data_IF_096922034741
#
_entry.id   IF_096922034741
#
_cell.length_a   1.000
_cell.length_b   1.000
_cell.length_c   1.000
_cell.angle_alpha   90.00
_cell.angle_beta   90.00
_cell.angle_gamma   90.00
#
_symmetry.space_group_name_H-M   'P 1'
#
loop_
_entity.id
_entity.type
_entity.pdbx_description
1 polymer ?
#
# COMPACT_ATOMS: atom_id res chain seq x y z
N UNK A 1 -9.38 -0.78 9.67
CA UNK A 1 -7.88 0.24 9.90
C UNK A 1 -7.88 -0.02 7.79
N UNK A 2 -7.57 -1.32 7.31
CA UNK A 2 -7.34 -1.17 5.86
C UNK A 2 -8.52 -0.52 5.10
N UNK A 3 -9.68 -0.69 5.44
CA UNK A 3 -11.14 -0.07 5.05
C UNK A 3 -11.33 1.22 5.29
N UNK A 4 -10.14 1.60 6.43
CA UNK A 4 -10.65 3.09 6.64
C UNK A 4 -9.66 4.05 5.85
N UNK A 5 -8.50 3.43 5.55
CA UNK A 5 -7.57 4.11 4.24
C UNK A 5 -8.82 3.97 3.32
N UNK A 6 -9.26 2.76 2.68
CA UNK A 6 -9.96 2.18 1.40
C UNK A 6 -10.81 3.19 1.83
N UNK A 7 -11.63 4.22 2.66
CA UNK A 7 -12.54 4.84 2.64
C UNK A 7 -12.09 6.54 2.42
N UNK A 8 -11.41 6.77 3.29
CA UNK A 8 -10.33 7.99 2.72
C UNK A 8 -9.69 8.11 1.50
N UNK A 9 -9.35 7.15 0.67
CA UNK A 9 -8.79 7.19 -0.42
C UNK A 9 -10.35 7.36 -1.00
N UNK A 10 -11.38 6.87 -1.21
CA UNK A 10 -12.40 6.78 -2.01
C UNK A 10 -12.96 8.17 -1.98
N UNK A 11 -12.71 9.00 -0.89
CA UNK A 11 -13.40 10.45 -0.60
C UNK A 11 -12.33 11.50 -1.47
N UNK A 12 -10.98 10.89 -1.57
CA UNK A 12 -10.36 11.81 -2.33
C UNK A 12 -10.38 11.27 -4.20
N UNK A 13 -11.06 10.62 -4.80
CA UNK A 13 -11.12 10.34 -6.09
C UNK A 13 -12.17 11.40 -6.46
N UNK A 14 -13.16 11.84 -6.38
CA UNK A 14 -14.07 12.65 -6.59
C UNK A 14 -12.53 14.47 -6.87
N UNK A 15 -11.83 14.56 -5.97
CA UNK A 15 -11.14 15.56 -6.07
C UNK A 15 -10.09 15.51 -6.94
N UNK A 16 -9.40 14.13 -7.04
CA UNK A 16 -8.39 14.06 -8.01
C UNK A 16 -9.06 14.44 -9.72
N UNK A 17 -10.85 13.95 -9.70
CA UNK A 17 -11.30 13.98 -10.92
C UNK A 17 -11.05 15.47 -11.41
N UNK A 18 -12.03 16.59 -10.10
CA UNK A 18 -12.41 17.79 -10.24
C UNK A 18 -10.97 18.65 -10.96
N UNK A 19 -9.30 18.40 -10.25
CA UNK A 19 -8.24 18.47 -10.16
C UNK A 19 -7.71 18.50 -11.79
N UNK A 20 -7.96 17.37 -12.47
CA UNK A 20 -7.73 17.17 -13.90
C UNK A 20 -8.78 18.15 -14.98
N UNK A 21 -10.27 18.09 -14.48
CA UNK A 21 -11.12 18.81 -15.29
C UNK A 21 -11.00 20.20 -15.18
N UNK A 22 -9.96 20.55 -13.74
CA UNK A 22 -10.27 22.47 -13.89
C UNK A 22 -9.08 22.91 -13.74
N UNK A 23 -8.86 24.20 -14.32
CA UNK A 23 -7.29 24.68 -14.31
C UNK A 23 -7.09 25.52 -13.16
N UNK A 24 -8.13 25.64 -11.85
CA UNK A 24 -8.37 26.52 -10.97
C UNK A 24 -7.11 26.56 -10.00
N UNK A 25 -6.33 27.11 -10.11
CA UNK A 25 -5.63 27.72 -8.70
C UNK A 25 -5.66 26.70 -7.55
N UNK A 26 -6.91 27.09 -6.99
CA UNK A 26 -7.89 26.25 -5.77
C UNK A 26 -7.68 25.24 -5.58
N UNK A 27 -8.53 24.07 -6.74
CA UNK A 27 -8.61 23.18 -6.97
C UNK A 27 -6.80 22.34 -6.25
N UNK A 28 -6.14 22.88 -7.31
CA UNK A 28 -4.86 22.60 -7.42
C UNK A 28 -4.07 22.95 -6.33
N UNK A 29 -4.10 23.60 -5.83
CA UNK A 29 -3.47 23.42 -3.79
C UNK A 29 -4.36 22.82 -3.23
N UNK A 30 -5.64 22.62 -3.47
CA UNK A 30 -6.66 21.27 -2.52
C UNK A 30 -6.12 20.17 -2.40
N UNK A 31 -6.01 19.93 -3.59
CA UNK A 31 -5.37 18.00 -4.07
C UNK A 31 -3.88 18.10 -3.95
N UNK A 32 -3.21 19.27 -4.09
CA UNK A 32 -1.80 18.83 -3.87
C UNK A 32 -1.78 19.06 -2.27
N UNK A 33 -2.08 19.94 -1.61
CA UNK A 33 -2.21 19.77 0.41
C UNK A 33 -3.19 18.83 0.46
N UNK A 34 -4.06 18.22 0.46
CA UNK A 34 -5.27 16.97 0.80
C UNK A 34 -5.12 15.78 0.08
N UNK A 35 -5.10 15.88 -1.09
CA UNK A 35 -5.07 14.84 -2.06
C UNK A 35 -3.80 13.87 -2.32
N UNK A 36 -3.11 14.79 -2.54
CA UNK A 36 -2.03 13.61 -2.57
C UNK A 36 -0.82 13.12 -1.56
N UNK A 37 -1.54 13.52 -0.40
CA UNK A 37 -0.99 12.84 1.07
C UNK A 37 -2.18 12.05 1.21
N UNK A 38 -3.18 12.17 1.14
CA UNK A 38 -4.17 10.96 1.15
C UNK A 38 -3.73 9.97 0.55
N UNK A 39 -3.49 10.20 -0.98
CA UNK A 39 -2.93 9.23 -1.53
C UNK A 39 -1.69 8.14 -1.08
N UNK A 40 -1.05 8.95 -0.54
CA UNK A 40 0.26 8.44 0.11
C UNK A 40 -0.03 7.57 1.36
N UNK A 41 -1.19 8.18 2.33
CA UNK A 41 -1.28 7.77 3.34
C UNK A 41 -2.17 5.99 2.83
N UNK A 42 -2.67 5.99 2.62
CA UNK A 42 -3.36 4.93 1.84
C UNK A 42 -2.80 3.65 1.20
N UNK A 43 -1.68 4.21 0.55
CA UNK A 43 -0.77 3.24 0.01
C UNK A 43 0.19 2.81 0.79
N UNK A 44 0.99 3.28 1.62
CA UNK A 44 1.72 3.02 3.17
C UNK A 44 0.55 2.38 3.97
N UNK A 45 -0.39 2.66 4.32
CA UNK A 45 -0.99 2.17 5.35
C UNK A 45 -1.16 0.73 4.88
N UNK A 46 -1.75 0.41 3.27
CA UNK A 46 -2.18 -0.53 2.78
C UNK A 46 -0.80 -1.80 2.76
N UNK A 47 -0.17 -1.35 2.51
CA UNK A 47 1.75 -1.85 2.23
C UNK A 47 1.98 -2.73 3.45
N UNK A 48 1.99 -2.06 4.45
CA UNK A 48 2.09 -2.29 6.05
C UNK A 48 1.10 -2.91 6.44
N UNK A 49 -0.53 -3.01 6.63
CA UNK A 49 -1.22 -4.05 6.52
C UNK A 49 -1.11 -5.47 5.66
N UNK A 50 -0.84 -5.09 4.68
CA UNK A 50 -0.89 -6.30 4.21
C UNK A 50 0.64 -7.12 4.69
N UNK A 51 1.48 -6.76 4.93
CA UNK A 51 2.72 -7.45 5.49
C UNK A 51 2.48 -7.90 6.68
N UNK A 52 1.28 -7.04 7.93
CA UNK A 52 1.24 -7.72 8.75
C UNK A 52 0.33 -8.93 8.65
N UNK A 53 -0.79 -8.95 7.87
CA UNK A 53 -2.10 -9.85 7.44
C UNK A 53 -0.76 -11.05 7.05
N UNK A 54 -0.21 -11.09 6.27
CA UNK A 54 0.90 -12.20 5.84
C UNK A 54 1.64 -12.62 6.85
N UNK A 55 2.44 -12.22 7.77
CA UNK A 55 3.12 -12.25 8.79
C UNK A 55 2.08 -13.20 10.31
N UNK A 56 1.20 -12.32 10.45
CA UNK A 56 0.01 -12.92 11.16
C UNK A 56 -0.78 -14.34 10.47
N UNK A 57 -0.66 -14.75 9.34
CA UNK A 57 -0.82 -15.79 8.35
C UNK A 57 0.11 -16.85 8.62
N UNK A 58 1.37 -16.29 8.58
CA UNK A 58 2.33 -17.34 8.74
C UNK A 58 2.57 -18.15 9.60
N UNK A 59 2.35 -17.03 11.01
CA UNK A 59 2.56 -17.60 12.43
C UNK A 59 1.33 -19.08 12.65
N UNK A 60 0.00 -18.79 12.22
CA UNK A 60 -0.84 -19.60 12.33
C UNK A 60 -0.64 -21.02 12.26
N UNK A 61 0.20 -20.78 10.33
CA UNK A 61 -0.11 -22.51 9.83
C UNK A 61 1.61 -23.14 10.34
N UNK A 62 2.48 -22.26 10.90
CA UNK A 62 4.20 -22.44 11.22
C UNK A 62 4.48 -22.29 12.95
N UNK A 63 3.47 -21.92 13.89
CA UNK A 63 3.93 -21.40 14.98
C UNK A 63 2.91 -22.56 16.24
N UNK A 64 3.51 -23.34 16.81
CA UNK A 64 2.40 -24.19 17.68
C UNK A 64 1.78 -23.63 19.17
N UNK A 65 2.03 -22.03 19.13
CA UNK A 65 1.95 -21.28 20.30
C UNK A 65 1.31 -20.06 20.11
N UNK A 66 0.30 -19.26 20.31
CA UNK A 66 -0.39 -18.09 20.51
C UNK A 66 0.61 -16.97 20.83
N UNK A 67 1.17 -16.32 20.27
CA UNK A 67 1.94 -15.12 20.36
C UNK A 67 1.10 -14.01 20.49
N UNK A 68 1.61 -12.86 21.44
CA UNK A 68 0.98 -11.73 21.45
C UNK A 68 0.49 -11.16 20.49
N UNK A 69 1.19 -11.19 19.31
CA UNK A 69 1.08 -10.43 18.23
C UNK A 69 -0.36 -10.98 17.18
N UNK A 70 -1.30 -11.80 18.04
CA UNK A 70 -2.19 -12.56 17.42
C UNK A 70 -3.63 -12.01 18.18
N UNK A 71 -3.46 -11.39 19.13
CA UNK A 71 -4.48 -10.69 20.02
C UNK A 71 -4.60 -9.64 19.27
N UNK A 72 -6.28 -9.17 19.63
CA UNK A 72 -6.60 -7.92 18.85
C UNK A 72 -5.94 -6.74 19.74
N UNK A 73 -5.94 -6.47 21.08
CA UNK A 73 -4.90 -5.62 20.89
C UNK A 73 -3.43 -5.40 21.22
N UNK A 74 -2.81 -5.92 20.60
CA UNK A 74 -1.93 -5.52 20.02
C UNK A 74 -2.24 -5.35 18.24
N UNK A 75 -2.45 -6.11 17.75
CA UNK A 75 -3.43 -5.54 16.05
C UNK A 75 -3.52 -3.99 16.26
N UNK A 76 -4.26 -3.45 17.21
CA UNK A 76 -5.04 -2.21 17.49
C UNK A 76 -3.85 -1.28 17.60
N UNK A 77 -3.10 -1.29 18.40
CA UNK A 77 -1.68 -1.16 19.27
C UNK A 77 -0.96 -1.08 17.76
N UNK A 78 -0.70 -1.75 17.08
CA UNK A 78 0.32 -1.57 15.68
C UNK A 78 -0.60 -0.69 14.78
N UNK A 79 -1.58 -1.01 14.69
CA UNK A 79 -2.22 -0.01 13.99
C UNK A 79 -2.32 1.26 14.19
N UNK A 80 -2.66 1.52 15.41
CA UNK A 80 -2.28 3.06 16.04
C UNK A 80 -1.37 3.76 15.53
N UNK A 81 -0.43 3.14 16.32
CA UNK A 81 0.74 3.16 15.84
C UNK A 81 1.13 3.73 14.55
N UNK A 82 0.66 2.84 13.48
CA UNK A 82 0.74 2.64 11.93
C UNK A 82 0.35 4.17 11.52
N UNK A 83 -0.45 4.26 12.41
CA UNK A 83 -1.12 5.52 11.95
C UNK A 83 -0.53 6.95 12.14
N UNK A 84 -0.16 7.34 13.51
CA UNK A 84 0.76 8.32 14.40
C UNK A 84 1.65 8.15 13.68
N UNK A 85 2.70 6.86 13.09
CA UNK A 85 3.84 7.51 12.50
C UNK A 85 3.34 7.79 10.95
N UNK A 86 2.14 7.51 10.06
CA UNK A 86 2.49 7.39 8.81
C UNK A 86 1.50 9.21 8.68
N UNK A 87 0.69 9.56 9.43
CA UNK A 87 0.26 11.15 9.82
C UNK A 87 1.40 11.88 10.27
N UNK A 88 2.43 11.73 11.08
CA UNK A 88 3.73 12.45 11.04
C UNK A 88 4.30 12.71 9.96
N UNK A 89 4.49 11.50 9.17
CA UNK A 89 5.28 11.66 8.33
C UNK A 89 4.85 12.60 6.98
N UNK A 90 3.70 12.58 6.72
CA UNK A 90 2.80 13.28 5.99
C UNK A 90 2.53 14.97 6.16
N UNK A 91 2.36 15.23 7.41
CA UNK A 91 1.96 16.42 8.52
C UNK A 91 3.19 17.59 7.39
N UNK A 92 4.02 17.24 7.50
CA UNK A 92 5.27 18.54 6.86
C UNK A 92 4.93 19.03 5.75
N UNK A 93 4.78 17.98 5.05
CA UNK A 93 4.50 17.97 3.43
C UNK A 93 3.20 18.60 3.19
N UNK A 94 2.17 18.49 3.86
CA UNK A 94 0.74 19.33 3.82
C UNK A 94 1.24 20.90 4.41
N UNK A 95 1.76 21.10 5.46
CA UNK A 95 1.83 22.17 6.05
C UNK A 95 2.72 22.90 4.95
N UNK A 96 3.90 22.53 4.09
CA UNK A 96 4.41 23.75 3.34
C UNK A 96 4.25 23.53 2.39
N UNK A 97 3.05 22.69 1.49
CA UNK A 97 2.29 23.09 0.15
C UNK A 97 1.22 24.02 0.55
N UNK A 98 0.47 24.16 1.82
CA UNK A 98 -0.02 25.26 2.36
C UNK A 98 0.26 26.75 2.73
N UNK A 99 1.79 26.86 2.91
CA UNK A 99 2.01 27.69 2.99
C UNK A 99 2.59 28.17 1.91
N UNK A 100 3.59 27.32 0.54
CA UNK A 100 3.81 28.04 -0.39
C UNK A 100 3.16 27.95 -1.25
N UNK A 101 2.14 28.90 -1.81
CA UNK A 101 0.98 28.78 -3.07
C UNK A 101 1.32 29.56 -4.03
N UNK A 102 2.54 28.56 -4.74
CA UNK A 102 2.80 29.15 -5.66
C UNK A 102 1.59 28.93 -7.01
N UNK A 103 1.42 29.56 -8.06
CA UNK A 103 0.65 29.87 -9.26
C UNK A 103 1.30 28.29 -9.76
N UNK A 104 -0.03 27.44 -10.37
CA UNK A 104 0.61 26.49 -11.66
C UNK A 104 1.47 26.86 -12.74
N UNK A 105 2.01 26.35 -12.97
CA UNK A 105 3.18 27.07 -14.13
C UNK A 105 2.92 26.39 -15.71
N UNK A 106 1.72 25.35 -15.52
CA UNK A 106 1.42 24.82 -16.66
C UNK A 106 0.30 23.13 -16.29
N UNK A 107 -0.27 23.37 -17.33
CA UNK A 107 -1.79 22.20 -16.90
C UNK A 107 -0.64 20.76 -16.49
N UNK A 108 0.20 20.70 -17.41
CA UNK A 108 1.08 19.14 -16.78
C UNK A 108 1.69 19.39 -15.92
N UNK A 109 1.60 20.26 -14.81
CA UNK A 109 2.81 20.15 -14.16
C UNK A 109 2.17 19.68 -12.34
N UNK A 110 2.98 18.89 -11.91
CA UNK A 110 2.33 17.78 -10.72
C UNK A 110 2.73 18.96 -9.42
N UNK A 111 2.12 18.07 -8.57
CA UNK A 111 2.19 19.13 -6.87
C UNK A 111 4.26 18.98 -6.14
N UNK A 112 4.72 18.56 -7.24
CA UNK A 112 6.39 18.21 -6.54
C UNK A 112 6.84 19.75 -6.69
N UNK A 113 6.30 20.49 -7.76
CA UNK A 113 6.82 21.81 -8.30
C UNK A 113 6.16 23.06 -7.24
N UNK A 114 5.58 22.73 -5.65
CA UNK A 114 4.83 23.37 -4.95
C UNK A 114 6.16 23.14 -3.52
N UNK A 115 7.03 21.80 -3.92
CA UNK A 115 7.86 21.60 -2.76
C UNK A 115 8.84 22.63 -3.45
N UNK A 116 9.26 23.67 -2.14
CA UNK A 116 10.56 24.40 -2.24
C UNK A 116 12.35 24.07 -1.80
N UNK A 117 12.63 24.65 -2.53
CA UNK A 117 13.95 24.13 -2.51
C UNK A 117 14.63 23.42 -0.87
N UNK A 118 14.21 24.36 0.19
CA UNK A 118 14.36 24.36 1.45
C UNK A 118 13.99 22.53 2.28
N UNK A 119 13.03 21.98 1.61
CA UNK A 119 12.13 21.11 1.56
C UNK A 119 12.82 19.82 0.96
N UNK A 120 12.90 19.54 -0.50
CA UNK A 120 13.49 18.97 -1.16
C UNK A 120 14.29 17.57 -0.62
N UNK A 121 15.12 17.80 0.32
CA UNK A 121 15.96 16.98 1.15
C UNK A 121 15.23 16.18 2.20
N UNK A 122 14.32 16.99 2.93
CA UNK A 122 13.25 16.00 3.96
C UNK A 122 12.46 15.20 2.76
N UNK A 123 11.92 15.93 1.83
CA UNK A 123 11.26 15.27 0.48
C UNK A 123 11.58 13.90 0.26
N UNK A 124 13.05 13.92 -0.34
CA UNK A 124 13.86 12.74 -0.46
C UNK A 124 13.97 12.01 0.47
N UNK A 125 14.28 12.38 1.32
CA UNK A 125 14.66 11.07 2.96
C UNK A 125 13.28 10.87 3.12
N UNK A 126 11.90 10.91 3.32
CA UNK A 126 10.14 10.52 3.51
C UNK A 126 10.25 9.54 2.14
N UNK A 127 10.56 9.68 1.24
CA UNK A 127 10.34 9.35 0.26
C UNK A 127 11.35 8.00 0.06
N UNK A 128 12.79 7.75 0.04
CA UNK A 128 13.85 6.81 0.24
C UNK A 128 13.19 6.02 1.86
N UNK A 129 12.95 6.34 2.96
CA UNK A 129 12.36 5.82 4.07
C UNK A 129 11.10 4.68 3.39
N UNK A 130 10.32 5.31 2.48
CA UNK A 130 9.04 4.86 2.21
C UNK A 130 9.19 3.41 0.97
N UNK A 131 10.72 4.26 0.14
CA UNK A 131 10.81 3.14 -0.59
C UNK A 131 11.43 1.39 0.18
N UNK A 132 12.01 2.30 1.31
CA UNK A 132 12.56 1.03 2.08
C UNK A 132 11.87 0.24 2.87
N UNK A 133 10.51 0.92 3.22
CA UNK A 133 9.93 0.03 3.72
C UNK A 133 9.03 -1.50 2.84
N UNK A 134 8.39 -0.46 1.65
CA UNK A 134 7.84 -0.91 0.39
C UNK A 134 8.53 -2.40 -0.28
N UNK A 135 10.42 -2.16 -0.03
CA UNK A 135 10.97 -3.08 -0.63
C UNK A 135 11.17 -4.15 1.03
N UNK A 136 10.88 -3.79 2.23
CA UNK A 136 10.76 -4.72 3.33
C UNK A 136 9.84 -5.58 3.33
N UNK A 137 8.54 -5.07 3.10
CA UNK A 137 7.70 -5.53 2.53
C UNK A 137 7.36 -6.84 1.53
N UNK A 138 7.90 -6.32 0.42
CA UNK A 138 7.76 -7.10 -0.28
C UNK A 138 8.65 -8.21 -0.63
N UNK A 139 10.27 -7.92 0.26
CA UNK A 139 10.66 -9.35 0.29
C UNK A 139 10.32 -10.23 1.94
N UNK A 140 9.33 -9.42 2.19
CA UNK A 140 8.92 -10.36 3.27
C UNK A 140 7.73 -11.31 2.75
N UNK A 141 6.87 -10.55 2.17
CA UNK A 141 5.82 -11.22 1.32
C UNK A 141 6.40 -12.54 0.21
N UNK A 142 7.49 -11.79 -0.71
CA UNK A 142 7.91 -13.35 -1.58
C UNK A 142 8.55 -14.50 -0.31
N UNK A 143 9.52 -13.93 0.91
CA UNK A 143 9.73 -15.13 1.81
C UNK A 143 8.77 -15.83 2.51
N UNK A 144 7.58 -15.41 2.90
CA UNK A 144 6.42 -15.82 3.27
C UNK A 144 5.64 -17.30 2.00
N UNK A 145 5.86 -16.36 0.96
CA UNK A 145 4.90 -17.37 0.00
C UNK A 145 5.90 -18.39 -0.92
N UNK A 146 7.21 -18.29 -0.60
CA UNK A 146 8.18 -19.15 -0.82
C UNK A 146 8.28 -20.29 0.45
N UNK A 147 8.32 -19.91 1.17
CA UNK A 147 8.23 -20.37 2.63
C UNK A 147 6.89 -21.60 2.74
N UNK A 148 5.56 -21.38 2.48
CA UNK A 148 4.62 -21.72 2.39
C UNK A 148 4.50 -22.73 1.29
N UNK A 149 5.25 -22.65 0.26
CA UNK A 149 5.39 -23.64 -1.01
C UNK A 149 6.32 -24.48 -0.53
N UNK A 150 7.78 -24.56 -0.32
CA UNK A 150 8.23 -25.28 0.70
C UNK A 150 7.78 -26.44 1.36
N UNK A 151 7.22 -25.82 2.14
CA UNK A 151 6.40 -26.70 3.00
C UNK A 151 5.11 -27.40 2.75
N UNK A 152 4.44 -27.00 1.89
CA UNK A 152 3.49 -28.03 0.80
C UNK A 152 4.21 -29.10 -0.03
N UNK A 153 5.57 -28.71 -0.40
CA UNK A 153 6.13 -29.96 -1.28
C UNK A 153 6.49 -30.71 -0.45
N UNK A 154 7.28 -30.63 0.75
CA UNK A 154 7.48 -31.48 1.44
C UNK A 154 6.68 -32.14 2.69
N UNK A 155 5.67 -32.11 2.84
CA UNK A 155 4.46 -32.37 3.47
C UNK A 155 3.44 -33.73 2.00
N UNK A 156 3.71 -32.75 0.98
CA UNK A 156 3.29 -33.79 0.08
C UNK A 156 3.96 -34.78 -0.30
N UNK A 157 5.45 -34.45 -0.36
CA UNK A 157 6.30 -35.52 -0.06
C UNK A 157 5.97 -37.10 1.04
N UNK A 158 5.98 -36.42 2.05
CA UNK A 158 5.77 -37.00 3.13
C UNK A 158 5.08 -37.80 3.58
N UNK A 159 3.62 -37.37 3.12
CA UNK A 159 2.39 -37.89 3.23
C UNK A 159 1.31 -37.43 2.80
N UNK A 160 0.48 -38.55 1.85
CA UNK A 160 -0.46 -38.75 0.62
C UNK A 160 -1.30 -38.01 1.62
N UNK A 161 -2.07 -37.05 1.00
CA UNK A 161 -3.43 -36.80 1.40
C UNK A 161 -3.62 -36.62 3.01
N UNK A 162 -3.29 -35.95 4.06
CA UNK A 162 -3.91 -35.95 4.89
C UNK A 162 -4.40 -34.42 5.29
N UNK A 163 -5.50 -34.00 6.00
CA UNK A 163 -6.30 -33.06 6.61
C UNK A 163 -5.38 -31.79 6.64
N UNK A 164 -4.18 -31.72 7.24
CA UNK A 164 -2.96 -30.49 7.40
C UNK A 164 -2.51 -30.44 6.34
N UNK A 165 -2.62 -31.39 5.08
CA UNK A 165 -1.96 -30.93 3.49
C UNK A 165 -3.05 -30.20 2.83
N UNK A 166 -4.17 -30.09 3.02
CA UNK A 166 -5.37 -29.50 2.34
C UNK A 166 -5.41 -27.73 3.10
N UNK A 167 -5.16 -27.61 4.40
CA UNK A 167 -4.85 -26.41 5.25
C UNK A 167 -3.53 -25.87 4.72
N UNK A 168 -2.20 -26.05 4.42
CA UNK A 168 -1.15 -26.08 3.95
C UNK A 168 -1.36 -25.24 2.38
N UNK A 169 -1.85 -26.13 1.27
CA UNK A 169 -2.48 -26.25 -0.04
C UNK A 169 -3.29 -24.42 -0.08
N UNK A 170 -4.22 -24.11 1.08
CA UNK A 170 -5.28 -23.29 1.49
C UNK A 170 -3.90 -22.00 1.83
N UNK A 171 -2.88 -22.42 2.41
CA UNK A 171 -1.79 -21.30 3.02
C UNK A 171 -1.69 -20.69 2.04
N UNK A 172 -0.74 -21.50 0.77
CA UNK A 172 0.06 -21.12 -0.10
C UNK A 172 -0.42 -20.28 -1.47
N UNK A 173 -2.28 -20.65 -1.20
CA UNK A 173 -3.49 -20.01 -2.62
C UNK A 173 -3.11 -18.62 -1.89
N UNK A 174 -3.19 -18.73 -0.45
CA UNK A 174 -3.81 -17.50 0.05
C UNK A 174 -2.66 -16.12 0.27
N UNK A 175 -1.55 -16.55 0.48
CA UNK A 175 0.01 -16.20 -0.10
C UNK A 175 0.18 -15.70 -1.33
N UNK A 176 -0.40 -16.50 -2.30
CA UNK A 176 0.28 -15.98 -3.64
C UNK A 176 -0.99 -14.90 -4.27
N UNK A 177 -2.24 -14.94 -3.21
CA UNK A 177 -2.91 -13.58 -3.87
C UNK A 177 -2.80 -12.76 -3.41
N UNK A 178 -2.66 -12.62 -2.16
CA UNK A 178 -2.04 -11.31 -1.35
C UNK A 178 -0.41 -10.74 -2.23
N UNK A 179 0.72 -11.86 -2.49
CA UNK A 179 1.72 -10.83 -3.10
C UNK A 179 1.39 -11.16 -4.39
N UNK A 180 0.07 -11.57 -5.11
CA UNK A 180 0.01 -10.95 -6.47
C UNK A 180 -0.61 -9.83 -6.32
N UNK A 181 -1.66 -9.57 -5.51
CA UNK A 181 -2.41 -8.09 -5.04
C UNK A 181 -1.31 -7.07 -4.82
N UNK A 182 -0.80 -7.11 -3.57
CA UNK A 182 0.57 -6.17 -3.59
C UNK A 182 1.40 -5.77 -4.65
N UNK A 183 2.38 -6.68 -5.56
CA UNK A 183 2.42 -6.38 -6.89
C UNK A 183 2.40 -5.87 -7.56
N UNK A 184 0.94 -5.98 -8.19
CA UNK A 184 -0.11 -5.37 -8.91
C UNK A 184 -0.46 -4.09 -8.45
N UNK A 185 -0.77 -3.65 -7.39
CA UNK A 185 -0.98 -2.33 -6.92
C UNK A 185 0.47 -1.51 -6.90
N UNK A 186 1.52 -2.03 -6.32
CA UNK A 186 2.24 -1.34 -5.45
C UNK A 186 3.66 -0.95 -6.24
N UNK A 187 4.15 -2.61 -7.05
CA UNK A 187 5.35 -2.34 -7.77
C UNK A 187 5.42 -1.05 -8.84
N UNK A 188 3.99 -0.83 -9.85
CA UNK A 188 4.80 -0.49 -10.72
C UNK A 188 4.84 1.47 -10.69
N UNK A 189 4.25 1.69 -9.56
CA UNK A 189 4.30 3.21 -8.73
C UNK A 189 5.75 3.15 -8.36
N UNK A 190 6.23 2.32 -7.52
CA UNK A 190 7.29 2.61 -7.28
C UNK A 190 9.14 2.01 -7.77
N UNK A 191 8.64 1.13 -9.46
CA UNK A 191 9.17 1.21 -10.34
C UNK A 191 9.53 2.41 -11.01
N UNK A 192 8.31 2.89 -11.34
CA UNK A 192 8.19 4.23 -12.21
C UNK A 192 8.84 5.57 -11.20
N UNK A 193 8.99 5.57 -9.87
CA UNK A 193 9.65 6.25 -8.90
C UNK A 193 10.48 6.68 -9.07
N UNK A 194 11.45 5.56 -9.09
CA UNK A 194 12.91 5.66 -8.49
C UNK A 194 13.71 6.60 -10.41
N UNK A 195 13.45 6.13 -11.11
CA UNK A 195 13.67 7.21 -12.49
C UNK A 195 13.30 8.29 -12.72
N UNK A 196 11.86 8.65 -12.18
CA UNK A 196 11.14 10.33 -12.04
C UNK A 196 11.76 11.04 -11.09
N UNK A 197 12.73 10.45 -9.77
CA UNK A 197 13.42 11.29 -8.86
C UNK A 197 14.75 11.22 -9.66
N UNK A 198 15.16 10.39 -10.48
CA UNK A 198 17.18 10.04 -10.79
C UNK A 198 17.31 10.57 -12.19
N UNK A 199 16.40 10.66 -12.87
CA UNK A 199 16.28 11.23 -14.43
C UNK A 199 15.59 12.48 -14.82
N UNK A 200 15.72 13.06 -15.82
CA UNK A 200 15.30 14.16 -16.39
C UNK A 200 13.42 13.74 -16.18
N UNK A 201 12.61 14.51 -15.93
CA UNK A 201 11.60 14.82 -16.29
C UNK A 201 11.40 14.44 -17.68
N UNK A 202 10.64 13.29 -18.40
CA UNK A 202 9.76 13.31 -19.17
C UNK A 202 8.00 13.43 -19.54
N UNK A 203 7.47 13.48 -20.94
CA UNK A 203 5.89 13.45 -20.58
C UNK A 203 5.83 11.98 -20.68
N UNK A 204 6.51 11.31 -21.19
CA UNK A 204 6.43 9.84 -21.21
C UNK A 204 6.67 9.24 -19.26
N UNK A 205 7.62 9.40 -18.55
CA UNK A 205 7.35 9.23 -17.78
C UNK A 205 6.35 10.01 -16.55
N UNK A 206 5.82 11.14 -16.95
CA UNK A 206 4.62 12.16 -16.36
C UNK A 206 3.67 10.63 -16.21
N UNK A 207 3.18 10.18 -17.95
CA UNK A 207 1.74 9.59 -18.20
C UNK A 207 2.51 8.29 -17.21
N UNK A 208 3.69 7.57 -17.63
CA UNK A 208 3.47 6.52 -16.49
C UNK A 208 3.15 6.08 -15.25
N UNK A 209 3.16 7.40 -14.63
CA UNK A 209 3.62 7.59 -12.96
C UNK A 209 2.30 8.20 -12.72
N UNK A 210 1.65 8.46 -13.97
CA UNK A 210 -0.12 8.64 -13.34
C UNK A 210 -0.89 7.17 -13.63
N UNK A 211 -0.50 6.56 -14.71
CA UNK A 211 -1.17 5.05 -14.87
C UNK A 211 -0.87 4.03 -13.71
N UNK A 212 0.74 4.49 -13.07
CA UNK A 212 1.28 3.35 -11.73
C UNK A 212 0.37 4.14 -11.01
N UNK A 213 -0.14 5.65 -10.56
CA UNK A 213 -0.96 5.77 -9.66
C UNK A 213 -2.25 5.11 -8.95
N UNK A 214 -3.15 5.63 -10.57
CA UNK A 214 -4.32 4.81 -10.85
C UNK A 214 -4.13 3.23 -10.76
N UNK A 215 -3.21 2.52 -10.72
CA UNK A 215 -2.79 0.79 -10.49
C UNK A 215 -3.00 0.83 -8.91
N UNK A 216 -2.35 1.83 -8.45
CA UNK A 216 -2.05 1.80 -6.86
C UNK A 216 -3.51 2.14 -6.23
N UNK A 217 -4.13 2.76 -6.76
CA UNK A 217 -5.77 3.36 -6.17
C UNK A 217 -6.73 2.26 -6.39
N UNK A 218 -6.58 1.33 -7.32
CA UNK A 218 -7.20 -0.48 -7.48
C UNK A 218 -6.91 -1.06 -6.33
N UNK A 219 -6.04 -1.10 -5.86
CA UNK A 219 -6.16 -1.42 -4.50
C UNK A 219 -7.36 -1.86 -3.51
N UNK A 220 -8.06 -0.36 -3.62
CA UNK A 220 -9.13 -0.23 -2.57
C UNK A 220 -10.33 -1.59 -3.22
N UNK A 221 -10.21 -1.78 -4.26
CA UNK A 221 -11.42 -2.67 -4.89
C UNK A 221 -10.93 -4.26 -4.79
N UNK A 222 -9.40 -4.47 -4.80
CA UNK A 222 -8.91 -6.00 -4.30
C UNK A 222 -8.57 -6.12 -2.92
N UNK A 223 -9.05 -5.23 -2.12
CA UNK A 223 -8.98 -5.68 -0.55
C UNK A 223 -10.16 -6.26 0.14
N UNK A 224 -11.61 -6.07 -0.66
CA UNK A 224 -12.19 -7.56 -0.60
C UNK A 224 -12.23 -8.66 -0.74
N UNK A 225 -11.09 -8.64 -1.92
CA UNK A 225 -11.01 -9.72 -2.54
C UNK A 225 -10.19 -10.86 -1.02
N UNK A 226 -9.18 -9.91 -0.88
CA UNK A 226 -7.85 -10.40 0.00
C UNK A 226 -9.05 -10.94 1.38
N UNK A 227 -9.78 -10.15 1.34
CA UNK A 227 -10.60 -10.82 2.84
C UNK A 227 -11.64 -12.06 2.46
N UNK A 228 -12.40 -12.09 1.42
CA UNK A 228 -12.72 -12.89 1.17
C UNK A 228 -11.94 -14.55 0.77
N UNK A 229 -10.33 -14.00 0.65
CA UNK A 229 -10.00 -15.44 0.28
C UNK A 229 -9.35 -15.67 1.79
N UNK A 230 -8.84 -14.70 2.74
CA UNK A 230 -8.41 -15.07 3.47
C UNK A 230 -9.46 -15.69 4.95
N UNK A 231 -10.36 -14.77 5.01
CA UNK A 231 -11.29 -15.33 6.02
C UNK A 231 -12.48 -16.17 6.00
N UNK A 232 -12.96 -17.20 6.60
CA UNK A 232 -13.86 -18.52 6.71
C UNK A 232 -15.34 -17.72 6.48
N UNK A 233 -15.50 -16.71 7.83
CA UNK A 233 -16.43 -16.36 8.82
C UNK A 233 -17.47 -15.64 7.34
N UNK A 234 -16.37 -14.71 6.72
CA UNK A 234 -16.91 -13.70 5.73
C UNK A 234 -17.15 -14.71 4.14
N UNK A 235 -16.93 -16.22 4.02
CA UNK A 235 -16.91 -17.24 3.15
C UNK A 235 -18.69 -17.96 3.68
N UNK A 236 -18.40 -18.03 4.78
CA UNK A 236 -19.63 -18.74 5.63
C UNK A 236 -21.08 -17.98 5.34
N UNK A 237 -20.56 -16.60 5.62
CA UNK A 237 -21.68 -14.86 5.35
C UNK A 237 -22.26 -14.76 4.12
N UNK A 238 -21.42 -15.46 2.86
CA UNK A 238 -22.13 -14.89 1.40
C UNK A 238 -22.04 -16.43 1.16
N UNK A 239 -21.90 -17.57 1.58
CA UNK A 239 -22.23 -18.48 0.94
C UNK A 239 -21.50 -19.59 -0.09
N UNK A 240 -20.18 -18.90 0.31
CA UNK A 240 -19.08 -19.01 -0.50
C UNK A 240 -18.14 -19.47 0.11
#
# INVERSE_FOLDING_TARGET
HLTAADFLLCMNIPLRIIHYTNSSLTFYILFCSLGAPLLFLNMYASILFMGYIAANYMKIFYSTGTHFLMTAKASHIISMTTWVVLLTMTTPYTIMVLINRKPRPSENCTCDYLISEPVKPLYRVIHAFAAIIFLSVLFSLVFFYYSASRRVLQVQQRRLASSNSKKLIKSRRNMLVLVSVFCFCFVPYHFVRIPYVILQVSVVLLYLKEVAILISVSNICLDPLIYVFLCKEFRAQFNL
#
